data_IF_255746713822
#
_entry.id   IF_255746713822
#
_cell.length_a   1.000
_cell.length_b   1.000
_cell.length_c   1.000
_cell.angle_alpha   90.00
_cell.angle_beta   90.00
_cell.angle_gamma   90.00
#
_symmetry.space_group_name_H-M   'P 1'
#
loop_
_entity.id
_entity.type
_entity.pdbx_description
1 polymer ?
#
# COMPACT_ATOMS: atom_id res chain seq x y z
N UNK A 1 28.67 -54.59 -18.75
CA UNK A 1 27.12 -54.15 -18.99
C UNK A 1 26.62 -54.46 -17.98
N UNK A 2 26.50 -55.62 -17.52
CA UNK A 2 25.28 -56.05 -16.68
C UNK A 2 26.19 -55.63 -15.01
N UNK A 3 27.49 -55.01 -14.41
CA UNK A 3 27.65 -54.53 -13.50
C UNK A 3 27.43 -53.16 -13.52
N UNK A 4 27.59 -52.64 -14.42
CA UNK A 4 27.66 -50.78 -14.78
C UNK A 4 25.84 -50.87 -14.12
N UNK A 5 24.59 -51.44 -15.12
CA UNK A 5 23.34 -51.48 -14.77
C UNK A 5 22.91 -52.07 -13.82
N UNK A 6 23.58 -52.85 -12.46
CA UNK A 6 23.26 -53.59 -11.66
C UNK A 6 23.74 -52.14 -10.36
N UNK A 7 25.11 -51.21 -10.33
CA UNK A 7 25.06 -50.25 -9.94
C UNK A 7 24.51 -49.12 -10.10
N UNK A 8 24.09 -49.11 -11.36
CA UNK A 8 23.03 -47.73 -11.77
C UNK A 8 21.84 -48.21 -10.99
N UNK A 9 21.27 -49.44 -10.87
CA UNK A 9 19.56 -49.40 -10.41
C UNK A 9 19.81 -49.93 -8.81
N UNK A 10 20.86 -50.15 -8.33
CA UNK A 10 21.05 -49.96 -6.64
C UNK A 10 21.40 -48.43 -6.61
N UNK A 11 22.34 -47.52 -7.18
CA UNK A 11 22.15 -45.67 -6.82
C UNK A 11 20.78 -45.38 -7.00
N UNK A 12 20.26 -45.55 -7.95
CA UNK A 12 18.80 -44.81 -8.28
C UNK A 12 17.97 -45.48 -7.25
N UNK A 13 17.71 -46.72 -6.62
CA UNK A 13 17.08 -47.40 -5.91
C UNK A 13 17.61 -46.39 -4.42
N UNK A 14 19.11 -45.85 -3.98
CA UNK A 14 19.02 -45.31 -3.33
C UNK A 14 18.79 -44.05 -2.96
N UNK A 15 18.55 -43.27 -3.98
CA UNK A 15 18.17 -42.06 -4.15
C UNK A 15 17.14 -41.68 -3.62
N UNK A 16 16.15 -42.87 -4.79
CA UNK A 16 14.59 -43.06 -4.28
C UNK A 16 14.43 -43.29 -2.97
N UNK A 17 14.50 -43.77 -2.36
CA UNK A 17 14.32 -44.17 -1.31
C UNK A 17 14.38 -42.61 -0.11
N UNK A 18 15.94 -42.17 -0.17
CA UNK A 18 16.34 -40.57 0.42
C UNK A 18 15.35 -39.85 -0.42
N UNK A 19 15.34 -40.07 -1.55
CA UNK A 19 14.00 -38.52 -1.74
C UNK A 19 12.76 -38.76 -1.07
N UNK A 20 12.57 -39.91 -1.42
CA UNK A 20 10.76 -40.45 -0.82
C UNK A 20 10.71 -40.29 0.56
N UNK A 21 11.71 -40.24 1.21
CA UNK A 21 12.10 -39.93 2.80
C UNK A 21 12.16 -38.54 2.90
N UNK A 22 12.88 -37.91 2.34
CA UNK A 22 12.99 -36.38 2.71
C UNK A 22 11.32 -35.87 2.40
N UNK A 23 10.97 -36.29 1.45
CA UNK A 23 9.78 -35.95 0.91
C UNK A 23 8.68 -35.49 1.96
N UNK A 24 8.56 -36.93 2.45
CA UNK A 24 7.67 -37.42 3.54
C UNK A 24 8.00 -36.58 4.75
N UNK A 25 9.20 -36.13 5.19
CA UNK A 25 9.34 -35.42 6.21
C UNK A 25 9.11 -34.03 5.80
N UNK A 26 9.47 -33.85 4.80
CA UNK A 26 8.82 -32.10 4.49
C UNK A 26 7.35 -32.46 4.34
N UNK A 27 6.64 -33.08 3.28
CA UNK A 27 5.13 -33.06 3.54
C UNK A 27 4.64 -32.74 4.99
N UNK A 28 5.11 -33.57 6.01
CA UNK A 28 4.69 -33.65 7.36
C UNK A 28 5.13 -32.56 8.01
N UNK A 29 6.25 -32.14 8.05
CA UNK A 29 6.95 -30.60 8.54
C UNK A 29 5.99 -29.78 8.00
N UNK A 30 5.54 -29.36 6.63
CA UNK A 30 5.69 -27.78 6.08
C UNK A 30 4.22 -27.60 6.86
N UNK A 31 3.03 -28.26 6.87
CA UNK A 31 1.52 -27.75 7.68
C UNK A 31 2.34 -27.12 9.13
N UNK A 32 3.19 -28.48 9.80
CA UNK A 32 3.29 -27.23 11.08
C UNK A 32 3.94 -25.92 11.23
N UNK A 33 5.11 -26.09 9.79
CA UNK A 33 5.84 -24.40 9.86
C UNK A 33 5.07 -23.48 9.52
N UNK A 34 3.96 -24.11 8.77
CA UNK A 34 3.35 -22.84 8.13
C UNK A 34 2.36 -22.44 9.20
N UNK A 35 1.80 -23.01 9.99
CA UNK A 35 0.98 -22.50 11.10
C UNK A 35 1.23 -22.20 11.92
N UNK A 36 2.72 -22.83 12.56
CA UNK A 36 3.36 -21.62 13.32
C UNK A 36 3.73 -20.55 12.73
N UNK A 37 4.28 -20.51 11.42
CA UNK A 37 4.39 -18.85 10.84
C UNK A 37 3.12 -18.21 10.42
N UNK A 38 1.96 -18.28 10.48
CA UNK A 38 0.92 -17.81 10.54
C UNK A 38 0.42 -17.34 11.89
N UNK A 39 0.47 -17.84 13.41
CA UNK A 39 0.35 -17.75 14.47
C UNK A 39 1.65 -16.48 14.67
N UNK A 40 3.13 -16.77 14.17
CA UNK A 40 4.06 -15.78 14.52
C UNK A 40 3.63 -14.45 13.89
N UNK A 41 3.18 -14.25 12.76
CA UNK A 41 2.42 -13.39 11.99
C UNK A 41 1.60 -12.66 12.94
N UNK A 42 0.52 -13.53 12.96
CA UNK A 42 -0.69 -12.76 14.05
C UNK A 42 -0.13 -12.22 15.38
N UNK A 43 0.90 -12.99 15.74
CA UNK A 43 1.32 -12.34 17.32
C UNK A 43 2.24 -11.14 16.80
N UNK A 44 2.88 -11.41 15.87
CA UNK A 44 3.48 -9.57 15.47
C UNK A 44 2.26 -8.61 15.06
N UNK A 45 0.90 -8.67 14.50
CA UNK A 45 0.32 -8.16 14.47
C UNK A 45 -0.32 -6.97 15.32
N UNK A 46 -0.28 -8.24 16.68
CA UNK A 46 -1.11 -8.10 18.09
C UNK A 46 0.16 -6.89 18.53
N UNK A 47 1.43 -7.40 18.71
CA UNK A 47 2.51 -6.71 19.17
C UNK A 47 2.81 -5.44 19.27
N UNK A 48 2.56 -5.25 17.72
CA UNK A 48 2.48 -4.20 16.85
C UNK A 48 1.32 -3.47 17.10
N UNK A 49 -0.12 -3.31 17.34
CA UNK A 49 -1.18 -2.42 17.32
C UNK A 49 -1.08 -2.64 18.80
N UNK A 50 -0.80 -2.07 19.61
CA UNK A 50 -1.17 -1.96 21.02
C UNK A 50 -2.90 -1.66 21.88
N UNK A 51 -3.31 -2.60 22.73
CA UNK A 51 -4.76 -2.02 22.69
C UNK A 51 -6.13 -2.35 21.58
N UNK A 52 -5.67 -3.83 20.53
CA UNK A 52 -6.37 -4.01 19.71
C UNK A 52 -7.21 -5.27 20.51
N UNK A 53 -8.16 -5.69 20.17
CA UNK A 53 -9.08 -6.63 20.89
C UNK A 53 -9.14 -7.35 19.97
N UNK A 54 -9.30 -7.40 18.45
CA UNK A 54 -9.44 -8.07 17.39
C UNK A 54 -8.46 -7.83 16.64
N UNK A 55 -8.24 -8.61 15.56
CA UNK A 55 -7.17 -8.59 14.35
C UNK A 55 -8.13 -8.99 13.49
N UNK A 56 -8.08 -8.39 12.43
CA UNK A 56 -8.84 -8.68 10.60
C UNK A 56 -7.62 -8.81 9.97
N UNK A 57 -7.71 -9.95 9.05
CA UNK A 57 -6.48 -9.67 8.04
C UNK A 57 -6.75 -9.47 6.45
N UNK A 58 -6.58 -8.27 5.97
CA UNK A 58 -7.29 -7.55 4.54
C UNK A 58 -5.62 -8.06 3.88
N UNK A 59 -5.96 -7.69 2.48
CA UNK A 59 -5.38 -7.82 1.28
C UNK A 59 -6.11 -6.96 0.23
N UNK A 60 -4.97 -5.77 -0.25
CA UNK A 60 -4.71 -4.48 -0.93
C UNK A 60 -3.89 -4.67 -1.80
N UNK A 61 -4.01 -4.61 -3.54
CA UNK A 61 -3.59 -4.84 -4.31
C UNK A 61 -2.06 -5.95 -4.33
N UNK A 62 -2.38 -7.40 -3.60
CA UNK A 62 -1.90 -8.02 -3.32
C UNK A 62 -0.73 -7.80 -2.29
N UNK A 63 -1.08 -6.87 -1.04
CA UNK A 63 -0.37 -6.93 0.03
C UNK A 63 -1.16 -6.50 1.20
N UNK A 64 -1.08 -7.84 2.15
CA UNK A 64 -1.27 -7.83 3.32
C UNK A 64 -1.73 -7.40 4.28
N UNK A 65 -2.22 -7.06 5.11
CA UNK A 65 -2.32 -6.31 6.28
C UNK A 65 -3.14 -6.51 7.29
N UNK A 66 -3.47 -6.25 8.24
CA UNK A 66 -4.16 -6.37 9.80
C UNK A 66 -4.38 -5.07 10.41
N UNK A 67 -5.52 -5.05 10.31
CA UNK A 67 -6.72 -4.30 11.21
C UNK A 67 -6.99 -4.53 12.31
N UNK A 68 -6.41 -3.56 13.48
CA UNK A 68 -6.69 -4.09 14.87
C UNK A 68 -8.07 -3.32 15.68
N UNK A 69 -8.96 -3.69 15.85
CA UNK A 69 -9.94 -3.20 16.39
C UNK A 69 -10.38 -3.42 18.00
N UNK A 70 -10.90 -2.53 18.40
CA UNK A 70 -11.69 -2.89 20.03
C UNK A 70 -12.59 -2.29 19.55
N UNK A 71 -13.36 -3.28 20.29
CA UNK A 71 -14.75 -3.94 19.53
C UNK A 71 -15.21 -3.19 18.14
N UNK A 72 -15.90 -2.13 18.22
CA UNK A 72 -16.15 -1.57 16.19
C UNK A 72 -15.19 -0.22 16.54
N UNK A 73 -14.55 0.33 16.87
CA UNK A 73 -13.24 1.18 16.49
C UNK A 73 -12.30 0.44 15.97
N UNK A 74 -11.73 0.93 15.15
CA UNK A 74 -10.04 0.78 14.46
C UNK A 74 -9.21 1.78 15.30
N UNK A 75 -8.39 0.97 16.37
CA UNK A 75 -7.42 1.44 16.66
C UNK A 75 -5.65 1.17 15.95
N UNK A 76 -5.79 1.07 15.10
CA UNK A 76 -4.62 0.66 14.20
C UNK A 76 -4.20 -0.19 13.42
N UNK A 77 -3.30 -0.61 12.01
CA UNK A 77 -3.08 -1.17 11.51
C UNK A 77 -1.65 -1.62 11.50
N UNK A 78 -1.08 -2.97 11.03
CA UNK A 78 0.16 -3.74 10.94
C UNK A 78 -0.20 -4.41 9.35
N UNK A 79 1.23 -4.41 8.96
CA UNK A 79 1.82 -4.47 7.96
C UNK A 79 2.81 -5.10 7.19
N UNK A 80 3.36 -6.31 6.95
CA UNK A 80 4.32 -6.82 6.79
C UNK A 80 5.12 -6.64 5.54
N UNK A 81 6.30 -5.92 5.74
CA UNK A 81 6.68 -5.58 4.58
C UNK A 81 7.84 -6.18 4.46
N UNK A 82 8.63 -5.88 3.62
CA UNK A 82 10.06 -6.72 2.96
C UNK A 82 10.55 -5.86 2.49
N UNK A 83 12.25 -5.81 2.82
CA UNK A 83 13.31 -4.83 2.45
C UNK A 83 14.21 -5.34 2.04
N UNK A 84 15.33 -5.34 0.73
CA UNK A 84 16.50 -5.71 0.76
C UNK A 84 17.35 -5.12 1.58
N UNK A 85 18.08 -5.86 2.66
CA UNK A 85 19.43 -5.55 2.98
C UNK A 85 20.64 -6.25 2.26
N UNK A 86 21.85 -6.24 3.33
CA UNK A 86 22.94 -6.54 2.78
C UNK A 86 23.08 -7.77 2.84
N UNK A 87 22.29 -8.70 3.31
CA UNK A 87 22.06 -10.11 2.93
C UNK A 87 21.50 -10.98 1.95
N UNK A 88 21.71 -12.18 1.56
CA UNK A 88 20.82 -12.44 0.67
C UNK A 88 19.67 -12.81 0.63
N UNK A 89 18.73 -12.67 1.58
CA UNK A 89 17.20 -12.56 1.89
C UNK A 89 16.79 -11.39 2.15
N UNK A 90 15.29 -10.59 2.21
CA UNK A 90 14.96 -9.57 2.68
C UNK A 90 14.96 -9.57 3.58
N UNK A 91 14.90 -8.39 4.86
CA UNK A 91 14.23 -8.35 5.87
C UNK A 91 13.19 -8.21 6.04
N UNK A 92 12.29 -8.93 6.58
CA UNK A 92 10.83 -9.21 6.22
C UNK A 92 10.74 -8.61 8.06
N UNK A 93 9.59 -7.41 8.00
CA UNK A 93 9.50 -6.93 9.02
C UNK A 93 8.06 -6.69 9.50
N UNK A 94 7.33 -6.86 10.45
CA UNK A 94 6.11 -6.53 10.75
C UNK A 94 5.99 -4.73 11.15
N UNK A 95 5.19 -4.02 10.77
CA UNK A 95 5.26 -2.36 10.77
C UNK A 95 3.67 -2.04 10.92
N UNK A 96 3.72 -2.15 12.86
CA UNK A 96 2.17 -1.03 12.84
C UNK A 96 2.22 0.65 13.32
N UNK A 97 1.17 0.95 12.85
CA UNK A 97 0.92 2.27 12.54
C UNK A 97 -0.35 2.65 13.37
N UNK A 98 -0.92 3.73 14.45
CA UNK A 98 -1.99 3.96 15.00
C UNK A 98 -3.27 5.10 13.45
N UNK A 99 -3.96 5.77 14.42
CA UNK A 99 -5.46 6.11 13.46
C UNK A 99 -4.23 7.64 13.09
N UNK A 100 -3.73 7.85 14.33
CA UNK A 100 -3.19 9.62 13.75
C UNK A 100 -1.94 9.23 12.76
N UNK A 101 -1.61 8.34 12.45
CA UNK A 101 -0.88 7.59 11.08
C UNK A 101 0.80 7.86 11.41
N UNK A 102 0.85 7.25 12.98
CA UNK A 102 1.79 7.46 14.25
C UNK A 102 2.70 6.29 13.62
N UNK A 103 3.57 5.83 14.08
CA UNK A 103 4.29 4.49 13.88
C UNK A 103 3.85 3.76 15.33
N UNK A 104 3.06 2.81 15.96
CA UNK A 104 3.18 2.13 17.05
C UNK A 104 4.20 1.94 17.45
N UNK A 105 4.77 0.82 16.80
CA UNK A 105 6.00 -0.29 17.15
C UNK A 105 6.60 -0.90 15.53
N UNK A 106 7.59 -1.41 15.38
CA UNK A 106 8.15 -2.31 14.22
C UNK A 106 8.71 -3.73 14.62
N UNK A 107 8.91 -4.34 14.30
CA UNK A 107 9.43 -6.10 14.56
C UNK A 107 10.12 -6.32 13.46
N UNK A 108 11.26 -6.95 13.68
CA UNK A 108 11.54 -7.69 12.48
C UNK A 108 11.47 -9.29 12.62
N UNK A 109 10.75 -9.93 11.66
CA UNK A 109 10.05 -11.42 11.44
C UNK A 109 10.93 -12.41 11.32
N UNK A 110 12.34 -11.70 10.19
CA UNK A 110 13.08 -12.92 9.75
C UNK A 110 13.99 -11.94 9.01
N UNK A 111 15.57 -12.07 9.11
CA UNK A 111 16.29 -11.51 8.02
C UNK A 111 18.01 -12.28 8.09
N UNK A 112 18.47 -12.02 7.09
CA UNK A 112 19.98 -13.14 6.83
C UNK A 112 21.17 -11.93 6.54
N UNK A 113 21.68 -10.90 8.03
CA UNK A 113 22.12 -9.84 7.54
C UNK A 113 23.44 -10.42 8.60
N UNK A 114 24.70 -9.63 8.37
CA UNK A 114 26.07 -10.08 9.24
C UNK A 114 26.01 -10.37 10.49
N UNK A 115 26.13 -11.50 11.12
CA UNK A 115 26.30 -11.14 12.67
C UNK A 115 26.88 -10.19 13.12
N UNK A 116 26.36 -9.13 14.23
CA UNK A 116 26.83 -8.14 15.02
C UNK A 116 27.17 -7.00 14.16
N UNK A 117 26.42 -7.18 13.14
CA UNK A 117 26.46 -5.90 12.11
C UNK A 117 25.36 -5.25 11.84
N UNK A 118 24.67 -5.95 10.68
CA UNK A 118 23.78 -5.89 9.97
C UNK A 118 22.62 -6.43 11.29
N UNK A 119 22.63 -7.35 11.95
CA UNK A 119 21.53 -7.64 12.86
C UNK A 119 21.34 -6.62 13.80
N UNK A 120 21.96 -5.62 14.25
CA UNK A 120 21.76 -4.93 15.29
C UNK A 120 20.32 -4.26 14.95
N UNK A 121 20.05 -4.11 13.49
CA UNK A 121 18.58 -3.60 13.00
C UNK A 121 17.31 -4.36 14.03
N UNK A 122 17.88 -5.31 14.53
CA UNK A 122 16.76 -6.08 15.55
C UNK A 122 16.46 -5.85 16.91
N UNK A 123 17.76 -4.96 17.62
CA UNK A 123 17.96 -3.98 18.61
C UNK A 123 16.97 -3.31 18.75
N UNK A 124 16.07 -3.02 20.00
CA UNK A 124 15.26 -2.69 20.70
C UNK A 124 15.45 -1.16 20.68
N UNK A 125 17.09 -0.72 20.95
CA UNK A 125 17.59 0.68 20.97
C UNK A 125 17.91 1.09 19.81
N UNK A 126 17.16 0.25 18.34
CA UNK A 126 17.20 1.25 16.99
C UNK A 126 15.82 0.80 16.51
N UNK A 127 14.76 -0.01 17.08
CA UNK A 127 13.43 -0.05 16.65
C UNK A 127 12.41 0.92 17.69
N UNK A 128 12.93 0.99 18.64
CA UNK A 128 12.19 2.30 19.65
C UNK A 128 12.44 3.17 18.89
N UNK A 129 12.93 3.53 18.28
CA UNK A 129 13.59 4.92 17.66
C UNK A 129 12.50 5.56 16.43
N UNK A 130 11.75 4.36 15.94
CA UNK A 130 10.23 4.11 14.82
C UNK A 130 9.22 4.40 16.11
N UNK A 131 8.74 4.13 17.15
CA UNK A 131 7.75 5.02 17.65
C UNK A 131 7.43 6.27 17.98
N UNK A 132 6.15 6.55 17.44
CA UNK A 132 5.87 7.84 17.70
C UNK A 132 5.96 8.62 16.56
N UNK A 133 6.93 8.16 15.24
CA UNK A 133 6.94 9.17 14.54
C UNK A 133 6.38 8.85 13.21
N UNK A 134 6.12 9.96 12.33
CA UNK A 134 5.39 9.80 10.87
C UNK A 134 6.33 10.06 9.82
N UNK A 135 8.17 10.41 10.53
CA UNK A 135 9.00 10.51 9.42
C UNK A 135 10.04 9.62 9.40
N UNK A 136 9.98 8.22 8.91
CA UNK A 136 10.49 7.23 9.12
C UNK A 136 12.21 7.71 8.45
N UNK A 137 11.89 8.05 7.67
CA UNK A 137 13.74 8.34 6.75
C UNK A 137 14.57 9.27 7.58
N UNK A 138 13.52 10.13 8.24
CA UNK A 138 14.30 11.14 9.74
C UNK A 138 15.03 10.70 10.67
N UNK A 139 14.57 8.89 10.70
CA UNK A 139 15.71 8.31 11.74
C UNK A 139 17.11 8.01 11.78
N UNK A 140 17.73 8.27 12.94
CA UNK A 140 19.19 8.15 12.33
C UNK A 140 19.47 6.62 12.19
N UNK A 141 20.12 5.93 11.03
CA UNK A 141 20.64 4.56 10.68
C UNK A 141 21.85 4.22 11.80
N UNK A 142 21.85 3.04 11.79
CA UNK A 142 23.06 2.42 12.73
C UNK A 142 24.77 2.89 12.19
N UNK A 143 25.34 3.19 12.74
CA UNK A 143 26.76 3.41 11.92
C UNK A 143 27.65 2.16 12.20
N UNK A 144 27.81 2.03 10.65
CA UNK A 144 28.65 0.33 10.55
C UNK A 144 27.25 -0.24 9.80
N UNK A 145 26.28 -0.22 9.79
CA UNK A 145 25.49 -0.80 8.92
C UNK A 145 24.42 0.00 8.28
N UNK A 146 25.02 0.70 7.45
CA UNK A 146 23.78 1.58 6.44
C UNK A 146 23.11 1.05 5.52
N UNK A 147 23.54 0.11 5.18
CA UNK A 147 22.65 -0.78 4.36
C UNK A 147 21.79 -1.24 4.71
N UNK A 148 21.86 -1.79 5.95
CA UNK A 148 20.78 -2.78 6.78
C UNK A 148 20.05 -2.15 7.82
N UNK A 149 20.39 -1.03 8.14
CA UNK A 149 19.39 0.01 8.69
C UNK A 149 18.51 0.86 7.49
N UNK A 150 19.42 1.47 6.82
CA UNK A 150 18.45 2.27 5.70
C UNK A 150 17.48 1.04 4.95
N UNK A 151 17.82 -0.21 4.49
CA UNK A 151 16.82 -0.76 4.65
C UNK A 151 15.10 -0.95 5.25
N UNK A 152 15.20 -1.12 6.59
CA UNK A 152 14.37 -1.17 7.79
C UNK A 152 13.41 0.37 7.48
N UNK A 153 14.20 1.06 7.42
CA UNK A 153 13.82 2.75 7.28
C UNK A 153 12.75 2.75 6.23
N UNK A 154 13.45 1.95 4.91
CA UNK A 154 12.79 2.33 3.46
C UNK A 154 11.34 1.53 3.22
N UNK A 155 11.65 0.30 4.70
CA UNK A 155 10.64 -0.43 4.63
C UNK A 155 9.91 -0.34 5.42
N UNK A 156 9.62 0.61 6.63
CA UNK A 156 9.21 0.92 7.52
C UNK A 156 7.85 2.28 6.87
N UNK A 157 9.11 3.06 6.07
CA UNK A 157 8.33 4.03 5.25
C UNK A 157 7.27 3.76 4.26
N UNK A 158 8.01 2.46 3.51
CA UNK A 158 6.82 2.25 2.55
C UNK A 158 5.33 1.58 3.44
N UNK A 159 5.41 1.10 4.30
CA UNK A 159 4.35 0.50 5.63
C UNK A 159 3.63 1.62 5.78
N UNK A 160 4.09 2.33 6.65
CA UNK A 160 3.57 3.93 6.70
C UNK A 160 2.48 4.69 5.66
N UNK A 161 3.38 4.85 4.75
CA UNK A 161 2.77 5.23 3.63
C UNK A 161 1.22 4.71 3.05
N UNK A 162 1.41 3.24 3.06
CA UNK A 162 0.52 1.97 2.87
C UNK A 162 -0.61 2.33 4.38
N UNK A 163 -0.55 2.13 5.25
CA UNK A 163 -1.00 1.88 6.69
C UNK A 163 -1.91 3.29 7.11
N UNK A 164 -1.40 4.41 6.56
CA UNK A 164 -1.86 5.89 7.14
C UNK A 164 -3.23 6.04 6.22
N UNK A 165 -2.92 5.38 4.72
CA UNK A 165 -4.12 5.01 3.71
C UNK A 165 -5.42 4.58 4.46
N UNK A 166 -5.11 3.60 5.11
CA UNK A 166 -5.66 2.60 5.41
C UNK A 166 -6.83 2.57 7.12
N UNK A 167 -5.67 3.21 8.15
CA UNK A 167 -6.14 3.43 9.48
C UNK A 167 -6.87 4.24 9.88
N UNK A 168 -6.78 5.45 9.24
CA UNK A 168 -6.92 6.81 9.30
C UNK A 168 -9.01 6.80 9.31
N UNK A 169 -9.69 6.54 10.66
CA UNK A 169 -10.81 6.85 10.10
C UNK A 169 -11.96 7.64 10.38
N UNK A 170 -11.61 8.54 9.50
CA UNK A 170 -12.56 9.96 8.83
C UNK A 170 -12.65 9.50 7.20
N UNK A 171 -13.63 8.90 6.78
CA UNK A 171 -13.74 8.37 5.70
C UNK A 171 -13.49 7.23 5.04
N UNK A 172 -13.47 6.22 5.22
CA UNK A 172 -13.67 4.88 4.18
C UNK A 172 -15.22 5.33 3.68
N UNK A 173 -14.94 6.21 2.77
CA UNK A 173 -15.89 7.43 2.25
C UNK A 173 -15.12 8.21 0.95
N UNK A 174 -14.17 7.96 0.48
CA UNK A 174 -13.88 8.91 -0.66
C UNK A 174 -13.08 9.49 -0.01
N UNK A 175 -11.88 9.43 0.80
CA UNK A 175 -10.66 10.33 1.01
C UNK A 175 -10.24 11.31 -0.27
N UNK A 176 -10.64 12.59 -0.77
CA UNK A 176 -10.47 13.03 -1.74
C UNK A 176 -9.12 13.25 -2.22
N UNK A 177 -8.45 12.54 -3.27
CA UNK A 177 -7.16 12.37 -3.70
C UNK A 177 -7.04 13.68 -3.68
N UNK A 178 -6.37 15.17 -3.54
CA UNK A 178 -5.78 16.30 -3.60
C UNK A 178 -4.75 16.11 -4.96
N UNK A 179 -4.84 16.81 -5.73
CA UNK A 179 -3.75 16.19 -6.98
C UNK A 179 -3.33 17.46 -7.47
N UNK A 180 -2.43 18.51 -6.76
CA UNK A 180 -1.90 19.47 -7.06
C UNK A 180 -1.34 19.59 -8.55
N UNK A 181 -1.58 20.23 -9.60
CA UNK A 181 -1.40 20.08 -11.12
C UNK A 181 -0.08 20.50 -10.94
N UNK A 182 0.61 21.49 -10.24
CA UNK A 182 1.78 22.25 -9.75
C UNK A 182 2.96 20.95 -10.03
N UNK A 183 2.81 20.31 -9.18
CA UNK A 183 3.63 19.21 -8.50
C UNK A 183 3.50 18.14 -9.65
N UNK A 184 2.82 17.95 -10.66
CA UNK A 184 2.63 16.49 -12.03
C UNK A 184 4.04 17.20 -12.60
N UNK A 185 4.62 16.19 -12.53
CA UNK A 185 6.16 16.42 -13.62
C UNK A 185 5.63 16.37 -15.40
N UNK A 186 6.82 17.21 -15.99
CA UNK A 186 6.47 17.07 -17.32
C UNK A 186 6.15 15.82 -17.72
N UNK A 187 4.98 15.34 -18.63
CA UNK A 187 5.24 14.30 -19.34
C UNK A 187 3.35 14.31 -19.58
N UNK A 188 3.02 12.84 -19.93
CA UNK A 188 2.10 12.57 -20.78
C UNK A 188 1.67 11.35 -19.72
N UNK A 189 0.15 11.23 -19.34
CA UNK A 189 -0.44 10.12 -18.39
C UNK A 189 -1.99 9.50 -18.69
N UNK A 190 -1.96 8.32 -18.56
CA UNK A 190 -3.03 8.04 -19.11
C UNK A 190 -4.35 7.39 -17.74
N UNK A 191 -5.31 7.55 -18.06
CA UNK A 191 -6.07 6.89 -16.80
C UNK A 191 -7.74 6.46 -17.71
N UNK A 192 -8.28 6.13 -16.29
CA UNK A 192 -9.02 5.50 -17.10
C UNK A 192 -10.40 5.52 -15.89
N UNK A 193 -11.45 6.27 -16.29
CA UNK A 193 -12.63 6.40 -15.18
C UNK A 193 -14.24 5.84 -15.75
N UNK A 194 -14.90 5.62 -14.87
CA UNK A 194 -16.20 4.65 -14.94
C UNK A 194 -17.46 6.25 -15.98
N UNK A 195 -17.45 5.79 -16.88
CA UNK A 195 -18.77 6.40 -17.79
C UNK A 195 -20.48 5.88 -17.69
N UNK A 196 -20.95 5.68 -17.70
CA UNK A 196 -22.79 5.62 -18.21
C UNK A 196 -22.57 4.16 -18.58
N UNK A 197 -21.77 3.95 -19.89
CA UNK A 197 -22.17 3.14 -20.96
C UNK A 197 -21.12 2.42 -21.01
N UNK A 198 -19.64 2.79 -20.42
CA UNK A 198 -18.54 2.02 -20.07
C UNK A 198 -17.30 2.65 -19.75
N UNK A 199 -16.07 1.97 -19.72
CA UNK A 199 -15.13 3.07 -19.45
C UNK A 199 -14.68 4.31 -20.20
N UNK A 200 -14.21 5.29 -19.57
CA UNK A 200 -13.81 6.93 -20.46
C UNK A 200 -11.96 6.49 -20.39
N UNK A 201 -11.73 7.02 -21.40
CA UNK A 201 -10.24 6.98 -21.19
C UNK A 201 -9.75 8.31 -21.31
N UNK A 202 -8.75 8.73 -21.13
CA UNK A 202 -8.44 10.12 -21.06
C UNK A 202 -6.91 9.81 -21.72
N UNK A 203 -6.01 10.78 -22.15
CA UNK A 203 -4.36 11.88 -21.52
C UNK A 203 -4.33 12.96 -21.08
N UNK A 204 -3.94 12.87 -20.07
CA UNK A 204 -3.20 14.50 -19.22
C UNK A 204 -2.24 14.30 -19.75
N UNK A 205 -2.06 15.70 -20.18
CA UNK A 205 -0.28 16.47 -20.24
C UNK A 205 -0.13 17.73 -19.79
N UNK A 206 1.35 17.09 -18.89
CA UNK A 206 1.29 18.17 -18.23
C UNK A 206 2.55 18.91 -18.55
N UNK A 207 2.95 20.13 -18.37
CA UNK A 207 4.21 20.64 -18.81
C UNK A 207 4.26 21.98 -17.88
N UNK A 208 5.41 22.56 -17.47
CA UNK A 208 6.18 23.78 -16.95
C UNK A 208 4.76 23.65 -15.39
N UNK A 209 4.81 22.60 -14.81
CA UNK A 209 4.07 22.48 -13.53
C UNK A 209 2.72 22.92 -13.84
N UNK A 210 2.27 22.65 -15.14
CA UNK A 210 0.96 22.89 -15.44
C UNK A 210 0.03 21.79 -16.11
N UNK A 211 -0.90 21.19 -15.55
CA UNK A 211 -2.13 20.47 -16.98
C UNK A 211 -1.97 21.44 -17.70
N UNK A 212 -1.61 21.10 -18.86
CA UNK A 212 -1.89 22.35 -20.66
C UNK A 212 -3.12 21.69 -21.45
N UNK A 213 -3.37 20.17 -21.32
CA UNK A 213 -4.31 19.44 -22.30
C UNK A 213 -4.89 18.42 -21.63
N UNK A 214 -6.11 18.07 -21.75
CA UNK A 214 -6.84 16.71 -21.18
C UNK A 214 -7.07 16.15 -22.66
N UNK A 215 -7.28 14.91 -23.05
CA UNK A 215 -7.51 14.53 -24.24
C UNK A 215 -8.80 13.77 -23.89
N UNK A 216 -9.70 12.89 -24.53
CA UNK A 216 -10.80 12.11 -24.38
C UNK A 216 -10.18 10.79 -25.23
N UNK A 217 -10.08 9.83 -25.33
CA UNK A 217 -9.08 8.96 -26.09
C UNK A 217 -10.40 7.88 -26.84
N UNK A 218 -11.13 7.57 -25.70
CA UNK A 218 -12.14 6.18 -25.75
C UNK A 218 -13.39 6.32 -25.00
N UNK A 219 -14.48 6.54 -25.85
CA UNK A 219 -15.53 6.18 -24.80
C UNK A 219 -16.51 5.75 -25.39
N UNK A 220 -17.98 5.55 -24.25
CA UNK A 220 -19.04 4.36 -24.94
C UNK A 220 -19.86 5.66 -25.03
N UNK A 221 -20.07 6.79 -24.42
CA UNK A 221 -21.02 7.77 -24.03
C UNK A 221 -22.25 8.04 -24.87
N UNK A 222 -23.39 7.75 -24.78
CA UNK A 222 -24.39 8.50 -25.76
C UNK A 222 -24.17 10.24 -26.58
N UNK A 223 -23.84 9.97 -27.79
CA UNK A 223 -23.59 10.95 -28.94
C UNK A 223 -24.53 11.99 -28.42
N UNK A 224 -24.50 13.39 -28.52
CA UNK A 224 -25.52 14.66 -28.03
C UNK A 224 -25.76 14.91 -26.81
N UNK A 225 -25.73 13.58 -26.01
CA UNK A 225 -26.02 13.72 -24.42
C UNK A 225 -24.91 14.20 -23.58
N UNK A 226 -23.52 13.15 -23.95
CA UNK A 226 -22.12 13.41 -23.55
C UNK A 226 -21.70 14.37 -23.67
N UNK A 227 -21.58 14.87 -25.29
CA UNK A 227 -20.96 16.08 -25.86
C UNK A 227 -20.34 17.49 -24.99
N UNK A 228 -21.37 17.83 -24.21
CA UNK A 228 -21.37 18.88 -23.20
C UNK A 228 -20.55 18.97 -22.23
N UNK A 229 -20.14 17.39 -21.64
CA UNK A 229 -19.41 16.84 -20.60
C UNK A 229 -18.27 16.84 -21.17
N UNK A 230 -18.07 15.92 -22.10
CA UNK A 230 -16.82 15.59 -22.86
C UNK A 230 -15.73 17.11 -23.33
N UNK A 231 -16.37 17.92 -23.66
CA UNK A 231 -15.83 19.28 -23.83
C UNK A 231 -15.71 19.93 -22.66
N UNK A 232 -16.87 21.07 -21.69
CA UNK A 232 -16.99 21.49 -20.80
C UNK A 232 -15.72 20.76 -19.86
N UNK A 233 -15.92 19.86 -19.51
CA UNK A 233 -15.01 19.55 -18.23
C UNK A 233 -14.00 19.35 -18.43
N UNK A 234 -13.08 18.29 -19.45
CA UNK A 234 -11.78 18.41 -19.43
C UNK A 234 -10.87 20.30 -19.79
N UNK A 235 -11.93 20.86 -20.15
CA UNK A 235 -11.74 21.85 -20.12
C UNK A 235 -11.46 23.58 -18.98
N UNK A 236 -12.39 23.37 -18.18
CA UNK A 236 -12.51 23.70 -16.95
C UNK A 236 -11.20 23.19 -15.77
N UNK A 237 -11.05 21.92 -16.08
CA UNK A 237 -9.85 21.43 -15.11
C UNK A 237 -8.55 22.10 -15.89
N UNK A 238 -8.28 22.24 -17.11
CA UNK A 238 -7.00 22.94 -17.61
C UNK A 238 -7.30 24.42 -17.31
N UNK A 239 -8.67 25.12 -17.23
CA UNK A 239 -8.70 26.75 -16.87
C UNK A 239 -8.40 26.98 -15.41
N UNK A 240 -8.88 25.73 -14.91
CA UNK A 240 -8.91 25.81 -12.93
C UNK A 240 -7.82 25.53 -12.47
N UNK A 241 -7.01 24.63 -13.30
CA UNK A 241 -6.17 23.68 -12.25
C UNK A 241 -6.44 23.19 -11.47
N UNK A 242 -7.71 22.30 -11.12
CA UNK A 242 -7.82 21.43 -10.41
C UNK A 242 -8.82 20.43 -11.37
N UNK A 243 -9.14 19.42 -9.77
CA UNK A 243 -10.01 18.02 -10.72
C UNK A 243 -11.30 18.72 -9.41
N UNK A 244 -11.42 19.42 -8.80
CA UNK A 244 -12.76 19.99 -8.23
C UNK A 244 -13.14 21.16 -9.43
N UNK A 245 -14.05 20.38 -10.44
CA UNK A 245 -14.78 21.42 -11.48
C UNK A 245 -16.38 20.52 -11.45
N UNK A 246 -17.80 21.80 -11.72
CA UNK A 246 -18.68 21.43 -12.13
C UNK A 246 -18.77 20.39 -12.87
N UNK A 247 -19.72 19.56 -12.87
CA UNK A 247 -20.44 18.61 -12.98
C UNK A 247 -21.21 18.88 -14.45
N UNK A 248 -21.54 18.75 -15.95
CA UNK A 248 -22.83 19.03 -16.76
C UNK A 248 -24.22 18.55 -16.15
N UNK A 249 -25.06 19.17 -16.14
CA UNK A 249 -26.25 18.71 -16.12
C UNK A 249 -26.99 18.47 -16.91
N UNK A 250 -27.69 16.82 -16.92
CA UNK A 250 -27.72 15.67 -17.92
C UNK A 250 -27.02 14.71 -18.27
N UNK A 251 -26.12 15.05 -17.69
CA UNK A 251 -24.43 14.40 -18.24
C UNK A 251 -23.27 14.13 -17.06
N UNK A 252 -24.02 13.66 -15.75
CA UNK A 252 -23.64 13.65 -14.20
C UNK A 252 -22.97 12.38 -14.71
N UNK A 253 -22.82 11.25 -14.75
CA UNK A 253 -22.15 10.16 -14.41
C UNK A 253 -20.85 10.29 -16.21
N UNK A 254 -21.17 11.19 -17.43
CA UNK A 254 -20.20 11.08 -18.02
C UNK A 254 -19.04 11.94 -17.50
N UNK A 255 -19.82 13.22 -16.96
CA UNK A 255 -18.49 14.39 -16.20
C UNK A 255 -17.61 13.33 -15.01
N UNK A 256 -18.43 12.89 -14.10
CA UNK A 256 -18.00 11.76 -12.62
C UNK A 256 -16.68 11.32 -13.73
N UNK A 257 -16.76 9.78 -14.35
CA UNK A 257 -16.25 9.32 -15.19
C UNK A 257 -14.78 10.36 -16.27
N UNK A 258 -14.99 11.33 -16.51
CA UNK A 258 -14.09 12.04 -16.66
C UNK A 258 -13.29 12.41 -15.98
N UNK A 259 -13.33 13.20 -14.61
CA UNK A 259 -12.81 13.66 -13.34
C UNK A 259 -12.13 12.70 -12.91
N UNK A 260 -12.96 11.33 -12.82
CA UNK A 260 -12.06 10.00 -12.37
C UNK A 260 -11.23 9.11 -13.20
N UNK A 261 -11.42 9.76 -14.50
CA UNK A 261 -10.62 9.25 -15.69
C UNK A 261 -8.65 10.54 -15.34
N UNK A 262 -8.99 10.95 -15.36
CA UNK A 262 -8.34 12.52 -14.78
C UNK A 262 -7.53 11.78 -13.46
N UNK A 263 -8.10 11.37 -12.49
CA UNK A 263 -7.72 10.93 -11.27
C UNK A 263 -6.92 9.78 -11.30
N UNK A 264 -7.36 9.32 -12.02
CA UNK A 264 -6.44 7.75 -12.30
C UNK A 264 -5.30 7.94 -12.69
N UNK A 265 -5.16 8.98 -14.09
CA UNK A 265 -4.37 9.37 -14.68
C UNK A 265 -2.95 9.66 -13.82
N UNK A 266 -3.31 10.68 -12.52
CA UNK A 266 -2.59 11.25 -11.78
C UNK A 266 -2.38 10.73 -10.49
N UNK A 267 -2.84 9.50 -9.98
CA UNK A 267 -3.30 9.40 -8.74
C UNK A 267 -1.90 9.14 -8.01
N UNK A 268 -0.79 8.61 -8.74
CA UNK A 268 0.80 8.69 -8.43
C UNK A 268 1.56 10.08 -7.57
N UNK A 269 1.01 11.25 -7.92
CA UNK A 269 1.47 12.63 -7.51
C UNK A 269 0.27 13.14 -6.91
N UNK A 270 -1.29 12.43 -6.43
CA UNK A 270 -2.10 12.94 -5.65
C UNK A 270 -1.76 12.73 -3.81
N UNK A 271 -1.49 13.56 -2.93
CA UNK A 271 -1.54 13.29 -1.57
C UNK A 271 -2.51 13.51 -1.00
N UNK A 272 -2.95 12.54 -0.25
CA UNK A 272 -4.60 12.22 0.78
C UNK A 272 -4.89 13.36 1.64
N UNK A 273 -5.20 14.39 1.50
CA UNK A 273 -5.50 15.01 2.75
C UNK A 273 -6.92 14.23 3.28
N UNK A 274 -6.93 14.48 4.93
CA UNK A 274 -7.63 14.39 5.49
C UNK A 274 -8.78 15.68 5.51
N UNK A 275 -9.64 15.79 5.86
CA UNK A 275 -10.51 17.28 5.94
C UNK A 275 -9.75 17.56 7.12
N UNK A 276 -9.29 18.42 6.99
CA UNK A 276 -8.89 19.67 8.35
C UNK A 276 -10.45 20.29 8.98
N UNK A 277 -11.80 19.52 9.66
CA UNK A 277 -12.47 20.39 9.76
C UNK A 277 -12.43 20.78 11.52
N UNK A 278 -12.22 22.30 11.70
CA UNK A 278 -12.35 23.21 12.44
C UNK A 278 -13.36 22.24 13.71
N UNK A 279 -13.55 23.09 14.85
CA UNK A 279 -14.49 22.69 15.71
C UNK A 279 -16.23 22.60 15.13
N UNK A 280 -16.48 22.19 14.90
CA UNK A 280 -18.22 21.82 14.71
C UNK A 280 -18.97 22.33 16.25
N UNK A 281 -19.35 23.47 15.95
CA UNK A 281 -20.06 24.04 16.77
C UNK A 281 -21.42 23.50 17.08
N UNK A 282 -21.38 22.67 18.04
CA UNK A 282 -22.99 22.10 18.19
C UNK A 282 -24.17 22.71 18.60
N UNK A 283 -23.86 24.16 18.40
CA UNK A 283 -25.13 25.01 19.31
C UNK A 283 -26.44 25.52 18.41
N UNK A 284 -26.53 25.56 17.32
CA UNK A 284 -27.75 25.50 16.77
C UNK A 284 -28.29 23.93 15.92
N UNK A 285 -29.12 23.78 16.51
CA UNK A 285 -30.31 23.13 16.07
C UNK A 285 -31.52 23.97 15.94
N UNK A 286 -32.29 23.92 14.74
CA UNK A 286 -33.14 24.63 14.84
C UNK A 286 -34.61 23.35 15.25
N UNK A 287 -35.06 23.79 16.28
CA UNK A 287 -36.78 23.52 16.94
C UNK A 287 -37.61 23.32 15.80
N UNK A 288 -38.25 22.79 15.29
CA UNK A 288 -38.97 22.52 14.62
C UNK A 288 -39.44 20.62 14.05
#
# INVERSE_FOLDING_TARGET
>A
MKQVAKLGLTLALICAVAGLGLAAVYAKTKPIIDKRAEEDILNAAKEVIPGASAIEEHELDGARYWLGKKGSEIVGAAMQVEAQGYGSEPIQMMVGVDTDGKITDVKIVSMSETPGIGTRVKDEAFLSRFRGTDNPAGVDGISGATVSSGAVKAGVNKALTFLTAVVAPGDIEDGELIIDFAQVPDGTYEGSGTGLFGPIKVAVIAKGGKVTEIQVLEHRETAGIADPALSRVPKAMVEQQTLEVDTVAGATFTSEGIIDAVRDALKAFGVRQGAADGPRDITELPDG
#
